data_IF_916185551620
#
_entry.id   IF_916185551620
#
_cell.length_a   1.000
_cell.length_b   1.000
_cell.length_c   1.000
_cell.angle_alpha   90.00
_cell.angle_beta   90.00
_cell.angle_gamma   90.00
#
_symmetry.space_group_name_H-M   'P 1'
#
loop_
_entity.id
_entity.type
_entity.pdbx_description
1 polymer ?
#
# COMPACT_ATOMS: atom_id res chain seq x y z
N UNK A 1 -3.20 -9.44 10.74
CA UNK A 1 -2.71 -9.42 11.52
C UNK A 1 -2.05 -8.12 11.51
N UNK A 2 -2.25 -6.71 12.98
CA UNK A 2 -1.29 -5.81 13.01
C UNK A 2 0.38 -6.44 13.02
N UNK A 3 0.83 -5.53 12.43
CA UNK A 3 2.41 -5.82 12.70
C UNK A 3 2.77 -4.78 13.43
N UNK A 4 3.83 -4.73 14.44
CA UNK A 4 4.49 -3.81 14.92
C UNK A 4 5.16 -2.83 14.32
N UNK A 5 5.01 -1.41 14.20
CA UNK A 5 6.16 -0.67 13.54
C UNK A 5 7.47 -0.69 14.51
N UNK A 6 8.81 -0.79 13.74
CA UNK A 6 9.88 -0.33 14.27
C UNK A 6 10.00 1.02 14.92
N UNK A 7 10.19 1.14 16.45
CA UNK A 7 10.21 2.13 16.82
C UNK A 7 11.39 2.81 16.52
N UNK A 8 11.59 4.76 16.94
CA UNK A 8 12.55 5.36 16.59
C UNK A 8 13.71 4.97 16.78
N UNK A 9 13.78 4.06 18.34
CA UNK A 9 15.00 3.68 18.73
C UNK A 9 15.71 2.45 17.89
N UNK A 10 14.90 1.84 17.01
CA UNK A 10 15.32 0.45 16.45
C UNK A 10 16.20 1.47 14.91
N UNK A 11 15.77 2.02 14.27
CA UNK A 11 16.71 2.82 13.74
C UNK A 11 18.11 3.39 14.24
N UNK A 12 17.89 3.89 15.41
CA UNK A 12 19.35 4.70 15.98
C UNK A 12 19.48 3.40 16.58
N UNK A 13 19.45 2.01 16.76
CA UNK A 13 20.45 0.72 17.32
C UNK A 13 20.85 0.55 15.78
N UNK A 14 19.87 0.09 14.72
CA UNK A 14 20.22 -0.75 13.50
C UNK A 14 21.33 0.45 12.66
N UNK A 15 21.25 1.63 12.56
CA UNK A 15 22.59 2.51 12.33
C UNK A 15 23.87 2.14 12.91
N UNK A 16 23.90 1.80 14.57
CA UNK A 16 25.05 1.58 14.76
C UNK A 16 25.61 0.53 14.80
N UNK A 17 25.16 -0.75 14.80
CA UNK A 17 25.15 -2.20 14.53
C UNK A 17 25.33 -2.76 12.94
N UNK A 18 24.72 -1.65 11.91
CA UNK A 18 24.74 -2.07 10.58
C UNK A 18 23.00 -2.86 10.32
N UNK A 19 21.97 -2.65 9.29
CA UNK A 19 20.99 -3.29 8.73
C UNK A 19 21.22 -4.50 8.43
N UNK A 20 21.65 -5.65 9.64
CA UNK A 20 21.78 -7.58 9.02
C UNK A 20 21.09 -8.41 9.90
N UNK A 21 20.70 -9.71 9.71
CA UNK A 21 20.68 -10.23 10.08
C UNK A 21 20.94 -10.68 11.93
N UNK A 22 21.54 -10.31 11.86
CA UNK A 22 22.77 -9.92 13.05
C UNK A 22 22.51 -9.00 14.31
N UNK A 23 22.35 -7.99 13.37
CA UNK A 23 21.68 -7.02 14.32
C UNK A 23 20.58 -6.59 14.61
N UNK A 24 19.51 -7.41 13.86
CA UNK A 24 17.96 -7.82 14.39
C UNK A 24 17.73 -8.73 15.51
N UNK A 25 18.56 -9.55 15.47
CA UNK A 25 18.54 -10.40 16.47
C UNK A 25 19.36 -10.47 17.76
N UNK A 26 20.46 -8.81 17.87
CA UNK A 26 21.07 -8.71 18.86
C UNK A 26 20.03 -7.22 19.26
N UNK A 27 19.03 -6.31 18.41
CA UNK A 27 17.94 -5.73 18.68
C UNK A 27 16.64 -6.21 19.55
N UNK A 28 16.19 -7.32 19.31
CA UNK A 28 15.69 -8.43 19.83
C UNK A 28 16.01 -8.58 20.95
N UNK A 29 17.13 -8.93 21.60
CA UNK A 29 17.94 -8.90 23.18
C UNK A 29 17.81 -7.98 23.93
N UNK A 30 17.69 -6.61 23.62
CA UNK A 30 18.05 -5.64 24.09
C UNK A 30 16.33 -5.14 24.75
N UNK A 31 16.88 -4.64 26.28
CA UNK A 31 16.11 -3.82 27.23
C UNK A 31 15.06 -3.03 26.33
N UNK A 32 15.54 -2.18 25.58
CA UNK A 32 14.60 -1.10 24.91
C UNK A 32 13.61 -1.79 23.84
N UNK A 33 13.79 -2.86 23.41
CA UNK A 33 12.89 -4.09 22.63
C UNK A 33 12.14 -4.50 23.47
N UNK A 34 12.28 -4.80 24.70
CA UNK A 34 11.22 -5.64 25.47
C UNK A 34 9.97 -4.58 25.80
N UNK A 35 10.82 -3.42 26.36
CA UNK A 35 10.15 -2.36 26.76
C UNK A 35 9.23 -1.84 25.37
N UNK A 36 9.31 -1.65 24.64
CA UNK A 36 8.96 -1.09 23.61
C UNK A 36 8.05 -2.00 23.36
N UNK A 37 8.14 -3.60 23.15
CA UNK A 37 6.92 -4.63 22.58
C UNK A 37 5.85 -4.43 23.60
N UNK A 38 5.97 -4.26 24.85
CA UNK A 38 5.33 -4.73 26.34
C UNK A 38 4.30 -3.43 25.82
N UNK A 39 4.58 -2.09 25.37
CA UNK A 39 3.88 -1.22 25.25
C UNK A 39 3.39 -1.03 24.10
N UNK A 40 3.87 -1.69 22.71
CA UNK A 40 3.07 -2.06 21.66
C UNK A 40 1.78 -2.81 21.74
N UNK A 41 2.25 -4.27 22.77
CA UNK A 41 1.16 -5.30 23.10
C UNK A 41 0.22 -4.66 23.62
N UNK A 42 0.21 -3.96 24.66
CA UNK A 42 -0.80 -3.05 25.88
C UNK A 42 -1.36 -2.07 24.12
N UNK A 43 -1.08 -1.35 23.57
CA UNK A 43 -1.58 -0.41 22.73
C UNK A 43 -2.35 -1.02 21.18
N UNK A 44 -1.90 -2.07 20.89
CA UNK A 44 -2.23 -3.51 20.00
C UNK A 44 -3.74 -4.05 21.22
N UNK A 45 -3.76 -4.36 22.10
CA UNK A 45 -4.74 -4.89 22.68
C UNK A 45 -5.85 -3.82 22.69
N UNK A 46 -5.89 -2.74 23.36
CA UNK A 46 -6.61 -1.32 23.51
C UNK A 46 -7.06 -1.22 22.19
N UNK A 47 -6.15 -1.33 21.02
CA UNK A 47 -6.85 -0.56 19.75
C UNK A 47 -7.70 -2.42 18.86
N UNK A 48 -7.27 -3.31 19.17
CA UNK A 48 -7.90 -4.84 18.96
C UNK A 48 -8.93 -4.64 19.46
N UNK A 49 -9.37 -4.03 21.01
CA UNK A 49 -10.70 -3.50 21.77
C UNK A 49 -11.39 -2.48 21.10
N UNK A 50 -10.50 -1.34 20.38
CA UNK A 50 -11.40 -0.05 19.97
C UNK A 50 -11.56 -1.09 18.39
N UNK A 51 -13.16 -1.42 18.50
CA UNK A 51 -13.69 -1.56 17.39
C UNK A 51 -13.95 -0.77 16.31
N UNK A 52 -13.52 0.24 16.28
CA UNK A 52 -14.01 1.79 15.76
C UNK A 52 -13.14 2.15 14.69
N UNK A 53 -11.73 1.76 14.21
CA UNK A 53 -11.55 2.63 13.15
C UNK A 53 -9.72 2.43 13.19
N UNK A 54 -9.40 1.67 11.64
CA UNK A 54 -8.52 1.33 11.37
C UNK A 54 -8.15 2.12 10.05
N UNK A 55 -6.89 2.59 9.75
CA UNK A 55 -6.71 3.47 8.98
C UNK A 55 -5.48 3.10 7.84
N UNK A 56 -6.04 3.68 6.58
CA UNK A 56 -5.11 3.07 6.22
C UNK A 56 -4.82 4.57 4.75
N UNK A 57 -3.73 4.64 4.66
CA UNK A 57 -2.89 6.24 4.29
C UNK A 57 -2.97 5.82 2.37
N UNK A 58 -3.60 6.78 1.62
CA UNK A 58 -3.34 7.18 0.41
C UNK A 58 -2.68 7.81 0.01
N UNK A 59 -2.15 7.75 -1.43
CA UNK A 59 -0.93 9.13 -2.07
C UNK A 59 -2.28 9.95 -2.43
N UNK A 60 -1.98 11.26 -1.74
CA UNK A 60 -2.75 12.75 -2.31
C UNK A 60 -3.38 12.23 -3.99
N UNK A 61 -2.17 12.06 -4.89
CA UNK A 61 -2.36 11.64 -6.64
C UNK A 61 -1.90 10.37 -6.94
N UNK A 62 -2.18 10.24 -7.73
CA UNK A 62 -1.49 9.10 -8.83
C UNK A 62 -0.69 9.86 -10.14
N UNK A 63 0.11 9.97 -10.66
CA UNK A 63 1.12 10.20 -11.84
C UNK A 63 1.96 9.07 -11.99
N UNK A 64 1.98 7.89 -12.07
CA UNK A 64 2.67 6.85 -12.08
C UNK A 64 2.41 5.54 -13.10
N UNK A 65 2.93 5.59 -14.17
CA UNK A 65 2.63 4.40 -14.89
C UNK A 65 3.68 3.42 -14.79
N UNK A 66 3.79 1.99 -15.27
CA UNK A 66 4.66 1.32 -15.01
C UNK A 66 5.31 0.93 -16.98
N UNK A 67 6.12 0.93 -17.42
CA UNK A 67 6.74 0.63 -18.59
C UNK A 67 5.98 -0.30 -19.32
N UNK A 68 5.94 -1.33 -18.85
CA UNK A 68 5.53 -2.99 -18.94
C UNK A 68 4.10 -3.06 -19.01
N UNK A 69 3.23 -1.98 -18.58
CA UNK A 69 1.92 -2.19 -18.46
C UNK A 69 0.74 -2.24 -19.85
N UNK A 70 1.58 -1.66 -20.65
CA UNK A 70 0.88 -1.74 -22.38
C UNK A 70 1.01 -3.48 -22.43
N UNK A 71 1.94 -3.34 -22.43
CA UNK A 71 2.69 -4.71 -22.87
C UNK A 71 1.61 -6.30 -22.03
N UNK A 72 1.75 -6.24 -20.39
CA UNK A 72 1.11 -6.74 -19.73
C UNK A 72 -0.84 -7.08 -20.30
N UNK A 73 -0.83 -5.95 -20.27
CA UNK A 73 -2.44 -5.53 -20.53
C UNK A 73 -2.40 -6.45 -21.89
N UNK A 74 -2.07 -6.30 -23.19
CA UNK A 74 -1.75 -6.62 -24.14
C UNK A 74 -1.82 -8.33 -23.94
N UNK A 75 -0.43 -8.88 -23.64
CA UNK A 75 -0.71 -10.38 -23.25
C UNK A 75 -1.67 -11.12 -22.65
N UNK A 76 -2.20 -10.07 -21.61
CA UNK A 76 -3.89 -10.98 -20.41
C UNK A 76 -4.62 -10.96 -21.47
N UNK A 77 -4.94 -10.50 -22.01
CA UNK A 77 -6.20 -9.91 -23.08
C UNK A 77 -5.98 -10.41 -24.20
N UNK A 78 -4.99 -11.32 -24.67
CA UNK A 78 -4.37 -11.79 -26.18
C UNK A 78 -5.38 -12.17 -26.83
N UNK A 79 -6.40 -12.70 -26.55
CA UNK A 79 -7.51 -13.34 -27.32
C UNK A 79 -8.57 -12.61 -27.61
N UNK A 80 -8.73 -10.88 -27.02
CA UNK A 80 -9.86 -10.29 -27.29
C UNK A 80 -9.64 -9.10 -28.40
N UNK A 81 -8.05 -9.26 -28.96
CA UNK A 81 -8.04 -8.46 -29.93
C UNK A 81 -7.82 -7.14 -29.74
N UNK A 82 -7.20 -7.06 -28.38
CA UNK A 82 -7.44 -5.47 -27.93
C UNK A 82 -6.04 -4.84 -28.38
N UNK A 83 -6.52 -3.18 -28.65
CA UNK A 83 -5.69 -2.24 -29.09
C UNK A 83 -5.36 -1.88 -27.96
N UNK A 84 -4.14 -1.14 -26.99
CA UNK A 84 -3.50 -0.20 -25.77
C UNK A 84 -4.28 1.09 -26.80
N UNK A 85 -4.66 1.92 -25.76
CA UNK A 85 -4.31 3.55 -25.93
C UNK A 85 -3.23 3.97 -25.27
N UNK A 86 -2.51 4.37 -26.80
CA UNK A 86 -1.17 4.91 -26.62
C UNK A 86 -1.15 6.14 -25.90
N UNK A 87 -1.97 6.48 -25.17
CA UNK A 87 -1.77 8.29 -24.24
C UNK A 87 -1.64 7.60 -23.06
N UNK A 88 0.44 7.70 -23.24
CA UNK A 88 0.67 7.79 -21.76
C UNK A 88 0.07 9.60 -21.22
N UNK A 89 -1.10 9.68 -20.72
CA UNK A 89 -1.66 11.06 -20.09
C UNK A 89 -0.55 11.67 -19.07
N UNK A 90 0.02 12.47 -19.37
CA UNK A 90 0.93 12.88 -18.58
C UNK A 90 0.02 14.06 -16.96
N UNK A 91 -1.10 14.25 -17.29
CA UNK A 91 -2.11 14.19 -16.15
C UNK A 91 -2.24 13.70 -14.83
N UNK A 92 -1.37 14.56 -13.95
CA UNK A 92 -2.13 13.84 -11.95
C UNK A 92 -2.87 13.63 -11.76
N UNK A 93 -3.49 12.87 -11.52
CA UNK A 93 -5.36 12.61 -10.81
C UNK A 93 -4.98 12.90 -9.52
N UNK A 94 -5.60 13.37 -8.74
CA UNK A 94 -6.15 13.95 -7.27
C UNK A 94 -6.40 12.62 -6.86
N UNK A 95 -6.88 11.47 -6.24
CA UNK A 95 -7.35 10.94 -5.71
C UNK A 95 -8.13 11.71 -4.11
N UNK A 96 -9.85 11.21 -4.76
CA UNK A 96 -11.03 11.73 -3.91
C UNK A 96 -11.43 10.80 -2.52
N UNK A 97 -10.72 11.10 -1.64
CA UNK A 97 -11.30 10.16 -0.85
C UNK A 97 -12.45 10.11 -0.19
N UNK A 98 -13.76 10.61 -0.41
CA UNK A 98 -14.79 11.29 -0.16
C UNK A 98 -15.51 10.13 -0.71
N UNK A 99 -15.01 9.92 -2.41
CA UNK A 99 -15.97 9.17 -2.93
C UNK A 99 -15.29 7.22 -2.64
N UNK A 100 -14.53 7.34 -1.76
CA UNK A 100 -14.39 5.77 -1.80
C UNK A 100 -14.82 4.89 -0.41
N UNK A 101 -15.63 4.01 -0.75
CA UNK A 101 -16.44 3.76 0.33
C UNK A 101 -15.44 2.14 0.56
N UNK A 102 -15.21 1.73 1.87
CA UNK A 102 -14.83 0.42 2.18
C UNK A 102 -15.86 -0.57 2.48
N UNK A 103 -16.44 -1.52 1.98
CA UNK A 103 -17.09 -2.71 2.69
C UNK A 103 -16.97 -2.92 4.05
N UNK A 104 -15.84 -2.40 4.39
CA UNK A 104 -15.47 -2.80 6.08
C UNK A 104 -15.74 -1.50 6.76
N UNK A 105 -16.86 -1.74 7.78
CA UNK A 105 -17.00 -0.19 8.27
C UNK A 105 -16.09 0.44 9.66
N UNK A 106 -14.99 -0.41 9.76
CA UNK A 106 -14.21 0.51 10.60
C UNK A 106 -12.82 0.98 10.14
N UNK A 107 -12.82 0.43 8.57
CA UNK A 107 -11.74 0.98 7.60
C UNK A 107 -11.91 2.49 7.15
N UNK A 108 -10.87 3.12 7.65
CA UNK A 108 -10.60 4.66 7.32
C UNK A 108 -9.91 5.23 6.39
N UNK A 109 -9.90 5.77 5.61
CA UNK A 109 -8.69 6.42 5.00
C UNK A 109 -8.36 8.01 4.94
N UNK A 110 -7.12 7.77 4.98
CA UNK A 110 -6.50 9.37 5.18
C UNK A 110 -5.22 9.26 3.89
N UNK A 111 -5.52 10.67 3.73
CA UNK A 111 -3.93 11.08 2.74
C UNK A 111 -2.43 11.51 3.64
N UNK A 112 -1.39 10.56 2.63
CA UNK A 112 -0.26 10.53 2.76
C UNK A 112 0.30 12.17 3.18
N UNK A 113 -0.32 12.96 2.89
CA UNK A 113 -0.20 14.58 3.55
C UNK A 113 -0.80 15.11 4.53
N UNK A 114 -1.74 14.30 5.24
CA UNK A 114 -2.11 14.76 6.38
C UNK A 114 -1.02 13.96 7.60
N UNK A 115 -0.28 13.39 6.90
CA UNK A 115 0.31 12.87 8.17
C UNK A 115 2.10 13.46 8.03
N UNK A 116 2.76 13.86 9.26
CA UNK A 116 4.33 14.08 9.01
C UNK A 116 5.13 13.65 8.10
N UNK A 117 5.42 14.56 6.78
CA UNK A 117 5.97 13.96 5.84
C UNK A 117 7.78 13.74 6.68
N UNK A 118 8.54 13.32 5.73
CA UNK A 118 9.89 13.86 5.99
C UNK A 118 10.69 12.37 5.92
N UNK A 119 10.12 11.63 4.82
CA UNK A 119 10.50 10.03 4.89
C UNK A 119 10.56 9.10 5.87
N UNK A 120 9.34 9.55 6.95
CA UNK A 120 10.09 9.04 8.61
C UNK A 120 8.35 8.32 8.73
N UNK A 121 7.83 8.18 7.76
CA UNK A 121 6.36 7.68 7.62
C UNK A 121 6.07 6.83 8.84
N UNK A 122 7.09 5.71 9.13
CA UNK A 122 7.06 4.32 9.82
C UNK A 122 8.12 4.76 11.34
N UNK A 123 8.40 6.01 11.21
CA UNK A 123 9.39 6.62 12.38
C UNK A 123 8.48 7.10 13.66
N UNK A 124 7.61 7.58 13.27
CA UNK A 124 6.47 8.72 13.87
C UNK A 124 5.04 7.93 14.91
N UNK A 125 4.91 8.49 15.79
CA UNK A 125 3.95 8.20 17.19
C UNK A 125 2.55 9.39 16.36
N UNK A 126 1.78 8.66 15.67
CA UNK A 126 0.41 9.19 15.04
C UNK A 126 -0.44 9.63 16.10
N UNK A 127 -0.68 9.16 17.16
CA UNK A 127 -1.40 8.62 18.12
C UNK A 127 -2.62 7.43 17.84
N UNK A 128 -2.69 7.55 16.33
CA UNK A 128 -3.86 6.56 15.71
C UNK A 128 -3.18 5.41 15.09
N UNK A 129 -3.57 4.38 15.04
CA UNK A 129 -2.77 3.14 14.37
C UNK A 129 -3.25 3.06 12.80
N UNK A 130 -2.09 3.16 11.99
CA UNK A 130 -1.84 2.84 10.48
C UNK A 130 -1.72 1.57 10.52
N UNK A 131 -3.00 0.89 9.92
CA UNK A 131 -2.51 -0.15 9.30
C UNK A 131 -1.51 -1.15 8.23
N UNK A 132 -1.68 0.27 7.03
CA UNK A 132 -0.59 0.17 5.91
C UNK A 132 -1.17 1.52 5.10
N UNK A 133 -0.11 1.30 4.32
CA UNK A 133 0.15 2.64 3.23
C UNK A 133 0.12 1.68 1.99
N UNK A 134 -0.88 2.32 1.39
CA UNK A 134 -1.41 2.20 -0.06
C UNK A 134 -0.87 3.00 -1.31
N UNK A 135 -0.22 2.15 -2.21
CA UNK A 135 0.41 3.00 -3.70
C UNK A 135 -0.70 2.54 -5.07
N UNK A 136 -0.66 3.46 -6.17
CA UNK A 136 -1.36 2.99 -7.00
C UNK A 136 -0.80 3.32 -8.29
N UNK A 137 -0.95 2.54 -9.06
CA UNK A 137 -0.59 3.46 -10.46
C UNK A 137 -1.64 3.97 -11.23
N UNK A 138 -1.18 4.18 -12.37
CA UNK A 138 -2.87 4.81 -13.05
C UNK A 138 -2.79 3.68 -13.91
N UNK A 139 -4.40 3.82 -14.02
CA UNK A 139 -5.04 2.62 -14.98
C UNK A 139 -4.72 2.95 -16.29
N UNK A 140 -4.01 1.63 -17.17
CA UNK A 140 -3.81 1.48 -18.81
C UNK A 140 -5.01 1.23 -18.99
N UNK A 141 -5.50 1.57 -20.34
CA UNK A 141 -7.04 1.19 -20.65
C UNK A 141 -6.64 0.81 -22.15
N UNK A 142 -7.10 -0.35 -22.87
CA UNK A 142 -7.60 -0.60 -24.48
C UNK A 142 -8.50 0.43 -24.97
N UNK A 143 -8.01 0.93 -26.30
CA UNK A 143 -8.94 1.73 -26.99
C UNK A 143 -10.40 1.98 -26.80
N UNK A 144 -11.07 0.85 -26.12
CA UNK A 144 -12.36 0.96 -26.39
C UNK A 144 -12.65 1.62 -24.90
N UNK A 145 -11.72 1.37 -23.55
CA UNK A 145 -11.80 1.32 -22.56
C UNK A 145 -12.76 0.37 -21.77
N UNK A 146 -12.49 -1.18 -22.12
CA UNK A 146 -13.37 -1.87 -22.00
C UNK A 146 -12.49 -2.85 -21.16
N UNK A 147 -10.88 -2.96 -21.29
CA UNK A 147 -9.84 -3.26 -20.36
C UNK A 147 -9.06 -2.59 -19.59
N UNK A 148 -8.30 -3.06 -18.66
CA UNK A 148 -7.42 -2.00 -18.35
C UNK A 148 -6.62 -2.78 -17.25
N UNK A 149 -5.13 -2.40 -16.77
CA UNK A 149 -4.24 -2.69 -15.98
C UNK A 149 -3.70 -1.20 -15.26
N UNK A 150 -3.65 -2.08 -13.71
CA UNK A 150 -3.11 -1.28 -12.80
C UNK A 150 -2.30 -1.70 -11.83
N UNK A 151 -1.01 -1.41 -11.25
CA UNK A 151 -0.42 -1.87 -9.88
C UNK A 151 -0.95 -1.26 -8.76
N UNK A 152 -1.37 -2.15 -8.15
CA UNK A 152 -1.11 -1.69 -6.45
C UNK A 152 0.14 -2.23 -5.22
N UNK A 153 0.24 -1.26 -4.40
CA UNK A 153 1.15 -1.61 -3.42
C UNK A 153 0.49 -1.55 -2.20
N UNK A 154 0.61 -2.37 -0.99
CA UNK A 154 0.34 -2.55 0.31
C UNK A 154 1.68 -2.63 1.18
N UNK A 155 2.20 -1.86 2.01
CA UNK A 155 3.34 -1.68 3.00
C UNK A 155 2.42 -1.45 4.32
N UNK A 156 2.56 -2.31 5.25
CA UNK A 156 2.26 -2.50 6.37
C UNK A 156 3.32 -1.87 7.33
N UNK A 157 4.50 -2.31 6.71
CA UNK A 157 6.07 -2.00 8.11
C UNK A 157 7.28 -1.71 6.27
N UNK A 158 8.23 -1.44 7.06
CA UNK A 158 9.17 -0.99 6.57
C UNK A 158 10.18 -1.81 5.52
N UNK A 159 10.03 -3.32 5.60
CA UNK A 159 10.43 -4.77 5.24
C UNK A 159 8.87 -5.23 4.86
N UNK A 160 7.87 -4.97 5.19
CA UNK A 160 6.80 -5.93 5.38
C UNK A 160 5.80 -4.97 4.20
N UNK A 161 6.06 -5.42 2.71
CA UNK A 161 5.11 -5.13 1.95
C UNK A 161 5.12 -5.98 0.67
N UNK A 162 3.68 -5.45 -0.24
CA UNK A 162 3.60 -6.70 -1.08
C UNK A 162 3.13 -5.77 -2.71
N UNK A 163 2.98 -5.99 -3.46
CA UNK A 163 2.29 -5.29 -4.87
C UNK A 163 1.72 -6.12 -5.46
N UNK A 164 0.63 -5.85 -6.13
CA UNK A 164 0.18 -7.01 -6.99
C UNK A 164 -0.58 -6.23 -8.31
N UNK A 165 -0.18 -6.60 -9.39
CA UNK A 165 -1.07 -6.46 -10.88
C UNK A 165 -2.61 -6.15 -10.80
N UNK A 166 -3.02 -5.74 -11.26
CA UNK A 166 -4.96 -5.63 -11.61
C UNK A 166 -5.16 -5.54 -12.91
N UNK A 167 -5.86 -6.68 -12.85
CA UNK A 167 -6.51 -6.95 -14.43
C UNK A 167 -7.78 -6.44 -14.44
N UNK A 168 -8.21 -5.57 -14.94
CA UNK A 168 -9.95 -5.65 -14.87
C UNK A 168 -10.69 -4.87 -16.50
N UNK A 169 -11.59 -5.42 -16.32
CA UNK A 169 -12.47 -5.37 -17.47
C UNK A 169 -13.78 -4.95 -17.49
N UNK A 170 -14.57 -4.64 -18.25
CA UNK A 170 -16.50 -4.31 -18.57
C UNK A 170 -17.04 -5.93 -18.66
N UNK A 171 -18.08 -6.03 -17.86
CA UNK A 171 -19.31 -6.90 -17.66
C UNK A 171 -19.86 -6.69 -18.76
N UNK A 172 -21.11 -7.36 -18.77
CA UNK A 172 -22.19 -7.61 -20.29
C UNK A 172 -22.72 -6.23 -19.82
N UNK A 173 -22.78 -5.71 -18.41
CA UNK A 173 -23.91 -3.95 -17.94
C UNK A 173 -22.86 -3.26 -18.31
N UNK A 174 -21.26 -3.76 -18.81
CA UNK A 174 -20.51 -1.84 -18.77
C UNK A 174 -19.76 -1.73 -17.78
N UNK A 175 -19.95 -2.47 -16.28
CA UNK A 175 -19.69 -2.35 -15.26
C UNK A 175 -17.90 -2.94 -14.82
N UNK A 176 -17.58 -1.94 -14.18
CA UNK A 176 -15.88 -2.58 -14.19
C UNK A 176 -15.54 -3.35 -12.90
N UNK A 177 -15.00 -5.02 -13.23
CA UNK A 177 -14.93 -5.83 -12.47
C UNK A 177 -13.37 -6.24 -12.60
N UNK A 178 -12.68 -6.70 -11.36
CA UNK A 178 -11.74 -7.51 -11.70
C UNK A 178 -11.47 -9.04 -12.37
N UNK A 179 -10.77 -9.03 -12.94
CA UNK A 179 -10.72 -10.15 -13.70
C UNK A 179 -9.52 -10.93 -13.39
N UNK A 180 -8.20 -10.27 -12.82
CA UNK A 180 -7.27 -11.30 -12.46
C UNK A 180 -6.48 -10.26 -11.52
N UNK A 181 -5.91 -10.81 -10.11
CA UNK A 181 -4.74 -10.60 -9.41
C UNK A 181 -3.79 -11.14 -9.68
N UNK A 182 -2.16 -10.54 -9.81
CA UNK A 182 -1.26 -11.18 -9.81
C UNK A 182 -0.09 -10.81 -8.85
N UNK A 183 0.13 -11.52 -8.05
CA UNK A 183 1.56 -10.91 -7.26
C UNK A 183 2.65 -10.18 -8.40
N UNK A 184 3.31 -9.43 -7.46
CA UNK A 184 4.38 -8.50 -8.58
C UNK A 184 5.63 -8.44 -7.90
N UNK A 185 5.85 -7.92 -6.36
CA UNK A 185 7.10 -8.05 -5.67
C UNK A 185 6.58 -8.57 -3.87
N UNK A 186 7.29 -8.65 -3.10
CA UNK A 186 7.25 -9.29 -2.07
C UNK A 186 8.51 -8.49 -1.21
N UNK A 187 8.53 -7.59 0.05
CA UNK A 187 9.45 -7.28 0.67
C UNK A 187 9.29 -7.93 2.02
#
# INVERSE_FOLDING_TARGET
RLSAPPPPEYFKFMDSVGINQDGFEKWKKSAQYKKWYENWQKKKDSIEQDTTKVYLTMPDSINRTEENDIKELIQHFSHQNISPHSLIESNRFSINLSKLKSNHTKVRFIYNSELPGDGKFWRNDYGIMIDASLSFTKIVFDKTKSYGVLNAGYVSAPLNGYGVRIFIKKDENGQWIIDEVKGTWIS
#
